data_IF_801612939580
#
_entry.id   IF_801612939580
#
_cell.length_a   1.000
_cell.length_b   1.000
_cell.length_c   1.000
_cell.angle_alpha   90.00
_cell.angle_beta   90.00
_cell.angle_gamma   90.00
#
_symmetry.space_group_name_H-M   'P 1'
#
loop_
_entity.id
_entity.type
_entity.pdbx_description
1 polymer ?
#
# COMPACT_ATOMS: atom_id res chain seq x y z
N UNK A 1 -18.62 11.49 4.25
CA UNK A 1 -18.91 10.89 2.49
C UNK A 1 -20.15 10.65 2.38
N UNK A 2 -20.08 11.85 1.67
CA UNK A 2 -21.90 12.15 1.47
C UNK A 2 -22.72 11.51 0.10
N UNK A 3 -22.21 11.36 -0.73
CA UNK A 3 -22.15 11.42 -2.02
C UNK A 3 -21.55 10.81 -3.43
N UNK A 4 -20.85 9.72 -3.00
CA UNK A 4 -20.12 9.21 -4.17
C UNK A 4 -20.03 7.41 -3.07
N UNK A 5 -20.24 6.71 -3.71
CA UNK A 5 -19.58 4.92 -3.23
C UNK A 5 -18.01 4.70 -3.24
N UNK A 6 -17.11 5.14 -3.17
CA UNK A 6 -15.81 4.55 -3.34
C UNK A 6 -14.87 4.21 -2.65
N UNK A 7 -13.97 3.70 -2.02
CA UNK A 7 -12.93 3.66 -0.97
C UNK A 7 -11.54 3.65 -1.60
N UNK A 8 -10.69 4.17 -0.82
CA UNK A 8 -9.23 4.06 -1.53
C UNK A 8 -8.94 2.69 -2.07
N UNK A 9 -8.26 2.75 -3.17
CA UNK A 9 -7.95 1.20 -4.19
C UNK A 9 -8.92 1.07 -4.89
N UNK A 10 -9.67 1.45 -5.07
CA UNK A 10 -10.89 1.49 -6.01
C UNK A 10 -10.39 2.05 -7.43
N UNK A 11 -10.89 1.51 -8.69
CA UNK A 11 -10.49 2.19 -9.68
C UNK A 11 -11.94 2.77 -10.56
N UNK A 12 -11.79 4.32 -10.31
CA UNK A 12 -12.60 5.22 -10.88
C UNK A 12 -12.80 5.89 -11.85
N UNK A 13 -13.99 6.47 -12.63
CA UNK A 13 -13.54 7.29 -13.99
C UNK A 13 -14.40 8.15 -12.78
N UNK A 14 -13.95 9.52 -13.11
CA UNK A 14 -14.95 10.83 -12.76
C UNK A 14 -15.19 12.09 -13.52
N UNK A 15 -15.82 12.01 -13.63
CA UNK A 15 -16.65 13.33 -14.69
C UNK A 15 -16.63 14.51 -13.94
N UNK A 16 -16.26 15.73 -14.53
CA UNK A 16 -15.51 17.49 -14.07
C UNK A 16 -16.53 17.84 -15.20
N UNK A 17 -17.16 18.95 -15.19
CA UNK A 17 -17.78 19.98 -16.48
C UNK A 17 -16.25 20.05 -17.30
N UNK A 18 -15.03 20.08 -17.07
CA UNK A 18 -14.20 20.10 -17.64
C UNK A 18 -13.41 18.85 -18.36
N UNK A 19 -13.56 17.73 -18.31
CA UNK A 19 -13.04 16.36 -18.34
C UNK A 19 -13.05 15.73 -17.48
N UNK A 20 -12.90 14.48 -18.58
CA UNK A 20 -12.93 12.94 -17.39
C UNK A 20 -11.59 12.64 -17.11
N UNK A 21 -11.66 11.77 -16.27
CA UNK A 21 -10.20 11.48 -15.86
C UNK A 21 -10.78 9.98 -14.56
N UNK A 22 -9.83 9.09 -15.04
CA UNK A 22 -9.78 7.19 -14.92
C UNK A 22 -8.33 7.01 -13.85
N UNK A 23 -8.39 6.69 -13.06
CA UNK A 23 -7.67 6.15 -12.07
C UNK A 23 -7.71 5.81 -10.97
N UNK A 24 -6.71 5.25 -9.83
CA UNK A 24 -7.25 4.45 -8.62
C UNK A 24 -7.24 5.57 -7.75
N UNK A 25 -8.57 5.06 -6.96
CA UNK A 25 -8.45 5.99 -5.56
C UNK A 25 -7.45 6.13 -4.33
N UNK A 26 -6.61 7.48 -4.39
CA UNK A 26 -5.72 7.01 -3.00
C UNK A 26 -6.28 7.60 -1.93
N UNK A 27 -5.53 6.83 -0.73
CA UNK A 27 -5.46 7.36 0.51
C UNK A 27 -5.77 9.12 0.46
N UNK A 28 -7.28 9.35 1.81
CA UNK A 28 -6.64 10.96 1.92
C UNK A 28 -5.43 10.69 3.25
N UNK A 29 -4.26 11.68 3.07
CA UNK A 29 -3.84 12.04 4.29
C UNK A 29 -4.18 12.42 5.19
N UNK A 30 -3.77 12.25 6.59
CA UNK A 30 -4.14 12.97 7.77
C UNK A 30 -4.61 14.63 7.75
N UNK A 31 -3.78 15.40 7.30
CA UNK A 31 -3.75 16.26 7.03
C UNK A 31 -4.67 17.19 6.23
N UNK A 32 -4.40 16.34 4.83
CA UNK A 32 -5.82 16.52 3.87
C UNK A 32 -7.44 17.46 3.90
N UNK A 33 -7.81 18.28 3.28
CA UNK A 33 -8.93 18.58 3.48
C UNK A 33 -9.57 17.42 2.92
N UNK A 34 -10.96 17.90 3.45
CA UNK A 34 -11.91 17.35 2.80
C UNK A 34 -13.05 17.41 1.55
N UNK A 35 -12.71 18.17 0.98
CA UNK A 35 -13.17 18.77 -0.23
C UNK A 35 -12.66 18.08 -1.62
N UNK A 36 -11.92 17.08 -1.56
CA UNK A 36 -10.99 16.83 -2.75
C UNK A 36 -10.97 14.92 -2.68
N UNK A 37 -11.17 14.77 -3.93
CA UNK A 37 -10.27 13.31 -3.96
C UNK A 37 -9.19 13.13 -4.95
N UNK A 38 -8.23 12.26 -4.09
CA UNK A 38 -6.90 12.00 -4.69
C UNK A 38 -7.03 11.04 -5.55
N UNK A 39 -6.84 11.00 -6.64
CA UNK A 39 -6.70 9.58 -7.46
C UNK A 39 -5.54 9.77 -8.37
N UNK A 40 -4.54 8.25 -9.27
CA UNK A 40 -3.50 8.19 -9.33
C UNK A 40 -4.29 7.95 -10.99
N UNK A 41 -3.75 8.17 -11.52
CA UNK A 41 -3.74 7.49 -13.45
C UNK A 41 -2.82 7.07 -13.84
N UNK A 42 -3.19 6.22 -15.13
CA UNK A 42 -2.34 5.06 -15.36
C UNK A 42 -0.84 5.40 -15.77
N UNK A 43 -0.35 6.96 -15.66
CA UNK A 43 0.68 7.52 -16.33
C UNK A 43 1.81 7.51 -14.65
N UNK A 44 0.84 7.46 -13.53
CA UNK A 44 2.12 7.08 -12.38
C UNK A 44 1.44 8.33 -11.79
N UNK A 45 1.43 9.57 -12.50
CA UNK A 45 0.30 11.02 -11.10
C UNK A 45 -0.27 10.74 -10.61
N UNK A 46 -0.73 11.29 -9.07
CA UNK A 46 -1.60 11.77 -9.02
C UNK A 46 -2.53 13.03 -8.92
N UNK A 47 -3.50 13.11 -9.23
CA UNK A 47 -4.27 14.26 -9.43
C UNK A 47 -5.18 15.11 -8.07
N UNK A 48 -5.45 16.11 -7.79
CA UNK A 48 -6.49 16.09 -6.75
C UNK A 48 -7.92 16.71 -7.31
N UNK A 49 -8.94 15.95 -7.33
CA UNK A 49 -10.43 16.83 -7.94
C UNK A 49 -11.30 17.19 -6.65
N UNK A 50 -11.64 18.34 -6.67
CA UNK A 50 -12.44 18.91 -5.96
C UNK A 50 -13.93 18.01 -6.38
N UNK A 51 -14.88 17.75 -4.79
CA UNK A 51 -15.66 17.05 -4.76
C UNK A 51 -16.95 18.03 -5.66
N UNK A 52 -16.80 19.43 -5.37
CA UNK A 52 -17.79 20.19 -5.63
C UNK A 52 -18.11 20.47 -7.29
N UNK A 53 -17.01 19.91 -7.90
CA UNK A 53 -16.56 19.87 -9.20
C UNK A 53 -16.86 19.03 -9.63
N UNK A 54 -17.51 17.28 -9.46
CA UNK A 54 -17.98 16.30 -9.86
C UNK A 54 -19.33 16.48 -9.84
N UNK A 55 -19.23 15.66 -11.41
CA UNK A 55 -20.79 15.27 -11.65
C UNK A 55 -21.54 14.13 -11.77
N UNK A 56 -20.17 13.20 -11.61
CA UNK A 56 -20.82 11.93 -12.04
C UNK A 56 -19.43 10.82 -11.25
N UNK A 57 -19.32 9.82 -10.47
CA UNK A 57 -18.33 8.94 -10.50
C UNK A 57 -18.51 7.28 -11.12
N UNK A 58 -18.08 6.50 -11.68
CA UNK A 58 -18.33 5.11 -11.78
C UNK A 58 -16.81 4.10 -11.33
N UNK A 59 -17.83 3.51 -10.61
CA UNK A 59 -16.55 2.68 -10.49
C UNK A 59 -16.06 1.65 -11.04
N UNK A 60 -15.16 1.40 -11.66
CA UNK A 60 -14.44 0.21 -12.61
C UNK A 60 -14.51 -0.90 -11.61
N UNK A 61 -13.45 -0.91 -10.94
CA UNK A 61 -13.15 -2.41 -9.96
C UNK A 61 -12.82 -1.67 -8.95
N UNK A 62 -12.71 -2.93 -8.00
CA UNK A 62 -12.94 -2.61 -6.42
C UNK A 62 -11.50 -3.35 -5.73
N UNK A 63 -11.09 -2.58 -4.72
CA UNK A 63 -9.63 -2.53 -4.54
C UNK A 63 -9.24 -4.28 -4.17
N UNK A 64 -8.36 -5.07 -4.27
CA UNK A 64 -7.70 -6.17 -4.14
C UNK A 64 -6.34 -6.10 -3.34
N UNK A 65 -6.68 -6.39 -2.42
CA UNK A 65 -5.55 -6.82 -1.37
C UNK A 65 -4.78 -8.01 -1.83
N UNK A 66 -3.63 -7.74 -2.04
CA UNK A 66 -2.80 -8.77 -2.33
C UNK A 66 -2.42 -9.56 -1.24
N UNK A 67 -3.04 -10.80 -1.14
CA UNK A 67 -1.94 -11.40 -0.33
C UNK A 67 -1.09 -12.32 -0.56
N UNK A 68 0.56 -12.24 0.13
CA UNK A 68 1.44 -12.41 -0.44
C UNK A 68 1.96 -14.04 0.43
N UNK A 69 1.44 -14.51 -0.98
CA UNK A 69 1.94 -16.03 -0.59
C UNK A 69 3.20 -16.05 -0.96
N UNK A 70 4.68 -16.45 -0.30
CA UNK A 70 5.67 -17.05 -0.38
C UNK A 70 6.01 -17.88 0.96
N UNK A 71 5.47 -19.23 0.54
CA UNK A 71 6.27 -20.24 1.74
C UNK A 71 7.76 -20.21 1.87
N UNK A 72 8.42 -18.99 2.14
CA UNK A 72 10.15 -18.96 2.23
C UNK A 72 10.49 -19.66 3.29
N UNK A 73 10.88 -21.22 2.54
CA UNK A 73 11.51 -22.06 3.86
C UNK A 73 13.23 -21.77 4.44
N UNK A 74 13.16 -21.51 5.26
CA UNK A 74 14.24 -21.07 6.78
C UNK A 74 15.24 -22.33 6.32
N UNK A 75 16.74 -22.01 6.43
CA UNK A 75 17.53 -23.43 6.45
C UNK A 75 17.49 -24.02 7.54
N UNK A 76 18.10 -25.36 7.80
CA UNK A 76 17.80 -26.02 8.67
C UNK A 76 18.76 -25.99 9.27
N UNK A 77 19.24 -25.99 11.11
CA UNK A 77 20.74 -25.84 11.59
C UNK A 77 20.88 -24.50 11.77
N UNK A 78 20.37 -23.46 11.62
CA UNK A 78 21.05 -22.28 12.03
C UNK A 78 20.47 -21.38 13.19
N UNK A 79 21.23 -20.52 13.73
CA UNK A 79 21.07 -19.88 14.98
C UNK A 79 19.84 -19.37 15.00
N UNK A 80 18.82 -19.64 15.93
CA UNK A 80 17.26 -19.22 15.96
C UNK A 80 16.99 -17.78 16.53
N UNK A 81 16.96 -16.37 15.69
CA UNK A 81 16.60 -15.49 16.43
C UNK A 81 15.63 -14.76 16.53
N UNK A 82 15.06 -14.00 16.94
CA UNK A 82 14.17 -12.38 16.88
C UNK A 82 14.21 -11.30 16.52
N UNK A 83 13.33 -10.77 16.00
CA UNK A 83 14.03 -9.03 15.56
C UNK A 83 13.07 -8.18 16.88
N UNK A 84 13.44 -7.33 17.59
CA UNK A 84 12.87 -6.17 17.71
C UNK A 84 12.78 -5.14 17.18
N UNK A 85 11.69 -4.39 16.87
CA UNK A 85 11.77 -3.04 16.09
C UNK A 85 11.33 -2.28 16.87
N UNK A 86 11.73 -1.32 17.19
CA UNK A 86 11.50 -0.10 17.79
C UNK A 86 11.39 1.67 17.32
N UNK A 87 11.43 1.14 16.07
CA UNK A 87 11.13 2.76 15.34
C UNK A 87 12.41 2.43 14.21
N UNK A 88 12.27 3.54 13.26
CA UNK A 88 13.88 3.48 12.37
C UNK A 88 13.50 2.38 11.23
N UNK A 89 12.52 2.86 10.37
CA UNK A 89 12.26 1.61 9.19
C UNK A 89 13.63 0.80 8.73
N UNK A 90 14.49 0.03 8.85
CA UNK A 90 15.56 -0.86 8.48
C UNK A 90 14.96 -1.48 6.86
N UNK A 91 13.77 -2.48 7.02
CA UNK A 91 13.56 -2.52 5.98
C UNK A 91 11.90 -2.42 5.48
N UNK A 92 11.50 -1.57 4.29
CA UNK A 92 10.25 -1.43 3.68
C UNK A 92 9.83 -1.93 2.64
N UNK A 93 8.89 -2.28 1.52
CA UNK A 93 8.38 -2.60 0.42
C UNK A 93 7.24 -1.49 0.10
N UNK A 94 8.19 -0.90 -1.42
CA UNK A 94 7.10 0.08 -1.98
C UNK A 94 6.37 -0.89 -2.93
N UNK A 95 5.02 -0.05 -2.45
CA UNK A 95 3.91 -0.60 -3.57
C UNK A 95 3.55 0.23 -4.40
N UNK A 96 4.03 -0.38 -5.71
CA UNK A 96 4.27 0.91 -6.82
C UNK A 96 2.71 1.44 -7.37
N UNK A 97 1.92 0.35 -6.80
CA UNK A 97 0.20 0.87 -7.35
C UNK A 97 0.16 2.14 -6.66
N UNK A 98 0.22 2.00 -5.80
CA UNK A 98 -0.07 3.32 -4.44
C UNK A 98 0.77 3.99 -4.08
N UNK A 99 2.03 3.72 -4.17
CA UNK A 99 2.94 4.12 -3.91
C UNK A 99 3.62 4.73 -2.59
N UNK A 100 2.56 3.99 -1.79
CA UNK A 100 2.86 3.51 -0.15
C UNK A 100 4.40 2.93 0.17
N UNK A 101 4.90 3.21 1.03
CA UNK A 101 5.98 2.39 1.94
C UNK A 101 5.44 2.25 2.60
N UNK A 102 6.05 0.63 3.42
CA UNK A 102 5.47 -0.11 4.20
C UNK A 102 6.42 -0.77 4.72
N UNK A 103 6.79 -0.60 6.15
CA UNK A 103 7.56 -1.55 6.95
C UNK A 103 7.07 -3.30 6.95
N UNK A 104 8.41 -4.29 6.93
CA UNK A 104 8.25 -5.25 6.80
C UNK A 104 8.00 -5.74 7.57
N UNK A 105 7.15 -6.96 8.71
CA UNK A 105 6.48 -7.25 9.56
C UNK A 105 6.63 -8.85 9.84
N UNK A 106 7.22 -9.18 8.62
CA UNK A 106 6.62 -10.53 8.85
C UNK A 106 8.64 -11.27 8.42
N UNK A 107 9.26 -12.46 9.12
CA UNK A 107 10.31 -12.98 8.58
C UNK A 107 10.00 -13.72 7.08
N UNK A 108 9.08 -14.04 6.72
CA UNK A 108 9.50 -14.24 5.10
C UNK A 108 9.02 -12.86 4.23
N UNK A 109 8.58 -11.93 4.67
CA UNK A 109 8.84 -10.61 3.89
C UNK A 109 9.92 -10.01 3.89
N UNK A 110 11.13 -10.26 5.08
CA UNK A 110 12.57 -10.05 5.41
C UNK A 110 13.22 -10.96 4.59
N UNK A 111 13.29 -11.89 4.09
CA UNK A 111 13.72 -13.21 3.51
C UNK A 111 13.59 -13.02 1.87
N UNK A 112 12.33 -12.62 1.55
CA UNK A 112 12.14 -11.86 0.41
C UNK A 112 13.16 -10.94 0.32
N UNK A 113 13.01 -9.83 0.79
CA UNK A 113 13.97 -8.97 0.31
C UNK A 113 15.54 -8.87 0.44
N UNK A 114 15.99 -9.70 1.80
CA UNK A 114 17.24 -9.81 1.94
C UNK A 114 17.75 -11.50 2.00
N UNK A 115 17.85 -12.26 0.68
CA UNK A 115 17.69 -13.74 0.69
C UNK A 115 19.23 -14.05 1.51
N UNK A 116 20.21 -13.47 1.24
CA UNK A 116 21.25 -14.00 2.05
C UNK A 116 21.05 -13.93 3.69
N UNK A 117 20.33 -13.61 4.42
CA UNK A 117 19.96 -13.72 6.03
C UNK A 117 19.81 -15.56 6.26
N UNK A 118 18.73 -16.34 5.25
CA UNK A 118 18.60 -17.49 5.14
C UNK A 118 20.13 -17.87 5.75
N UNK A 119 20.86 -17.68 5.01
CA UNK A 119 22.32 -18.59 4.96
C UNK A 119 22.99 -18.61 6.54
N UNK A 120 22.75 -17.34 7.00
CA UNK A 120 23.44 -17.24 8.65
C UNK A 120 22.61 -17.32 9.88
N UNK A 121 20.88 -17.05 9.68
CA UNK A 121 20.33 -17.07 10.85
C UNK A 121 19.00 -17.42 10.54
N UNK A 122 17.88 -18.23 10.91
CA UNK A 122 16.83 -18.61 10.99
C UNK A 122 15.65 -17.58 11.90
N UNK A 123 15.00 -16.66 11.34
CA UNK A 123 14.16 -15.75 11.78
C UNK A 123 12.54 -16.37 12.07
N UNK A 124 12.55 -16.38 13.35
CA UNK A 124 11.48 -16.68 13.85
C UNK A 124 10.20 -15.77 13.84
N UNK A 125 10.47 -14.56 14.11
CA UNK A 125 9.60 -13.50 14.68
C UNK A 125 10.07 -12.13 14.80
N UNK A 126 9.16 -11.06 14.37
CA UNK A 126 9.73 -9.83 14.28
C UNK A 126 8.49 -8.99 15.01
N UNK A 127 8.95 -8.47 16.22
CA UNK A 127 8.28 -8.14 16.99
C UNK A 127 8.34 -6.21 17.42
N UNK A 128 7.24 -5.57 17.45
CA UNK A 128 6.99 -4.05 17.39
C UNK A 128 6.59 -3.90 18.48
N UNK A 129 7.29 -3.83 19.70
CA UNK A 129 7.06 -3.19 20.86
C UNK A 129 5.90 -2.13 21.64
N UNK A 130 5.68 -1.71 20.11
CA UNK A 130 5.69 0.16 20.60
C UNK A 130 4.65 0.40 19.19
#
# INVERSE_FOLDING_TARGET
>A
MGEFDFQAGDRVRIYTKAATYEGIVMPRPETGGKEHVTIKLDSGYNIGVLLGAVAKVEKLAKSEKRQSKSELKFEKGKPEISIVTTGGTITSKVDYKTGGAYPLTKPEELLEAVPELAKVVSVKNIQKPF
#
